data_IF_919685785775
#
_entry.id   IF_919685785775
#
_cell.length_a   1.000
_cell.length_b   1.000
_cell.length_c   1.000
_cell.angle_alpha   90.00
_cell.angle_beta   90.00
_cell.angle_gamma   90.00
#
_symmetry.space_group_name_H-M   'P 1'
#
loop_
_entity.id
_entity.type
_entity.pdbx_description
1 polymer ?
#
# COMPACT_ATOMS: atom_id res chain seq x y z
N UNK A 1 27.11 12.80 -13.62
CA UNK A 1 26.64 13.79 -12.75
C UNK A 1 25.27 14.14 -12.41
N UNK A 2 24.67 14.71 -13.91
CA UNK A 2 23.09 15.31 -14.30
C UNK A 2 22.19 14.51 -13.45
N UNK A 3 22.30 13.07 -14.02
CA UNK A 3 21.77 11.90 -14.06
C UNK A 3 21.38 11.80 -11.85
N UNK A 4 22.77 11.92 -10.85
CA UNK A 4 22.44 12.39 -9.74
C UNK A 4 21.75 13.49 -9.34
N UNK A 5 22.18 14.73 -10.13
CA UNK A 5 21.44 15.40 -9.06
C UNK A 5 19.97 15.25 -10.01
N UNK A 6 19.48 14.87 -10.61
CA UNK A 6 18.06 14.92 -10.94
C UNK A 6 17.66 13.66 -10.01
N UNK A 7 18.09 12.57 -10.08
CA UNK A 7 17.66 11.39 -8.76
C UNK A 7 17.70 12.45 -7.28
N UNK A 8 18.46 12.99 -6.64
CA UNK A 8 18.54 13.79 -5.25
C UNK A 8 17.27 14.69 -5.62
N UNK A 9 16.87 15.57 -6.60
CA UNK A 9 15.53 16.45 -6.64
C UNK A 9 14.49 15.73 -6.64
N UNK A 10 14.40 14.74 -7.38
CA UNK A 10 13.30 13.78 -7.53
C UNK A 10 13.23 13.56 -5.80
N UNK A 11 13.78 12.70 -4.89
CA UNK A 11 14.22 12.30 -3.52
C UNK A 11 13.40 13.95 -2.55
N UNK A 12 13.88 14.87 -2.86
CA UNK A 12 13.95 15.71 -2.43
C UNK A 12 12.24 16.17 -2.40
N UNK A 13 11.71 16.51 -3.82
CA UNK A 13 10.23 17.15 -4.29
C UNK A 13 9.66 15.81 -3.64
N UNK A 14 10.05 14.55 -3.37
CA UNK A 14 8.74 13.13 -3.17
C UNK A 14 9.08 13.47 -1.11
N UNK A 15 9.97 14.37 -0.25
CA UNK A 15 9.98 14.18 0.78
C UNK A 15 10.11 15.16 1.63
N UNK A 16 10.03 16.02 1.10
CA UNK A 16 9.77 17.47 1.84
C UNK A 16 8.79 17.73 2.33
N UNK A 17 7.32 17.47 1.76
CA UNK A 17 5.98 17.88 2.56
C UNK A 17 6.23 17.05 4.20
N UNK A 18 6.48 15.17 4.13
CA UNK A 18 6.67 15.08 5.11
C UNK A 18 7.45 14.89 6.22
N UNK A 19 8.89 15.96 5.49
CA UNK A 19 9.19 16.58 6.40
C UNK A 19 9.10 17.91 7.19
N UNK A 20 8.07 18.78 6.14
CA UNK A 20 7.79 19.62 6.99
C UNK A 20 7.07 19.67 7.75
N UNK A 21 6.03 18.49 7.85
CA UNK A 21 4.78 18.21 9.04
C UNK A 21 5.76 17.28 9.87
N UNK A 22 6.99 16.96 10.21
CA UNK A 22 7.73 16.84 11.08
C UNK A 22 7.98 17.69 11.78
N UNK A 23 8.69 18.90 10.94
CA UNK A 23 9.34 20.04 11.54
C UNK A 23 8.08 20.93 12.62
N UNK A 24 7.23 20.98 11.72
CA UNK A 24 6.17 21.55 12.44
C UNK A 24 5.18 20.85 13.58
N UNK A 25 4.91 19.37 13.50
CA UNK A 25 4.58 18.96 14.46
C UNK A 25 5.63 18.82 16.11
N UNK A 26 6.96 18.56 15.62
CA UNK A 26 7.94 18.85 16.44
C UNK A 26 8.05 20.24 17.29
N UNK A 27 7.64 21.28 16.14
CA UNK A 27 7.58 22.58 16.76
C UNK A 27 6.38 23.06 18.30
N UNK A 28 5.24 21.67 17.24
CA UNK A 28 3.91 22.08 17.93
C UNK A 28 4.21 21.09 19.16
N UNK A 29 4.69 19.95 19.22
CA UNK A 29 5.15 19.54 20.62
C UNK A 29 6.09 19.93 21.89
N UNK A 30 7.07 20.59 21.74
CA UNK A 30 7.53 21.57 21.58
C UNK A 30 7.00 22.90 22.95
N UNK A 31 6.36 23.64 21.75
CA UNK A 31 5.61 24.43 22.30
C UNK A 31 4.17 23.96 23.80
N UNK A 32 3.41 23.16 23.56
CA UNK A 32 2.75 22.26 24.11
C UNK A 32 3.09 22.50 25.53
N UNK A 33 4.68 21.48 25.59
CA UNK A 33 4.98 21.03 26.47
C UNK A 33 5.84 22.24 27.32
N UNK A 34 5.73 23.60 26.76
CA UNK A 34 6.32 24.75 27.34
C UNK A 34 5.20 25.08 28.21
N UNK A 35 3.69 24.91 27.16
CA UNK A 35 2.70 26.00 28.16
C UNK A 35 2.09 24.90 29.15
N UNK A 36 2.42 24.33 28.50
CA UNK A 36 1.57 23.27 29.91
C UNK A 36 1.92 22.59 30.49
N UNK A 37 3.35 22.02 31.23
CA UNK A 37 4.22 21.27 31.69
C UNK A 37 5.20 22.70 32.49
N UNK A 38 5.20 24.11 31.63
CA UNK A 38 6.47 24.55 32.36
C UNK A 38 7.77 24.73 32.00
N UNK A 39 8.18 23.31 31.40
CA UNK A 39 9.46 23.06 31.22
C UNK A 39 10.29 23.85 30.14
N UNK A 40 11.45 24.54 30.44
CA UNK A 40 12.08 25.49 29.86
C UNK A 40 12.30 25.36 28.57
N UNK A 41 12.58 23.94 28.67
CA UNK A 41 13.54 23.04 26.86
C UNK A 41 13.13 21.85 26.87
N UNK A 42 12.29 21.83 26.00
CA UNK A 42 10.96 20.27 25.83
C UNK A 42 11.65 19.84 24.53
N UNK A 43 13.51 19.84 24.09
CA UNK A 43 13.82 19.27 23.51
C UNK A 43 13.39 17.56 22.90
N UNK A 44 13.07 16.89 23.53
CA UNK A 44 12.81 15.31 23.47
C UNK A 44 11.34 15.35 23.36
N UNK A 45 10.16 16.18 23.34
CA UNK A 45 9.38 16.42 22.67
C UNK A 45 9.06 16.70 21.13
N UNK A 46 10.07 17.51 21.01
CA UNK A 46 10.27 17.78 19.43
C UNK A 46 11.07 16.81 18.80
N UNK A 47 12.03 15.96 18.74
CA UNK A 47 12.43 14.62 18.93
C UNK A 47 11.67 13.97 18.60
N UNK A 48 11.27 13.42 19.50
CA UNK A 48 9.82 12.00 19.44
C UNK A 48 9.13 12.48 18.62
N UNK A 49 8.61 13.82 18.37
CA UNK A 49 7.32 13.67 17.27
C UNK A 49 8.21 13.94 15.84
N UNK A 50 9.43 14.18 15.77
CA UNK A 50 9.98 14.16 14.27
C UNK A 50 10.03 12.96 14.07
N UNK A 51 11.09 11.80 15.26
CA UNK A 51 11.29 10.36 14.76
C UNK A 51 9.99 9.70 14.50
N UNK A 52 8.40 10.07 15.44
CA UNK A 52 7.36 9.23 14.87
C UNK A 52 7.02 9.81 13.75
N UNK A 53 7.43 10.80 12.59
CA UNK A 53 6.82 11.33 11.58
C UNK A 53 7.71 11.40 10.40
N UNK A 54 8.62 10.56 10.36
CA UNK A 54 9.90 10.33 9.47
C UNK A 54 9.69 10.07 8.04
N UNK A 55 10.65 10.36 7.00
CA UNK A 55 9.48 9.91 5.71
C UNK A 55 9.67 8.40 5.35
N UNK A 56 8.98 8.28 4.76
CA UNK A 56 9.10 6.82 4.51
C UNK A 56 8.90 5.11 5.63
N UNK A 57 8.74 5.90 6.14
CA UNK A 57 7.88 5.24 7.46
C UNK A 57 6.62 4.18 7.10
N UNK A 58 6.66 2.69 6.74
CA UNK A 58 5.42 2.38 6.60
C UNK A 58 4.38 2.04 7.48
N UNK A 59 4.61 2.81 9.19
CA UNK A 59 3.58 2.52 9.83
C UNK A 59 3.95 3.72 10.74
N UNK A 60 3.54 4.61 11.26
CA UNK A 60 4.11 6.08 12.31
C UNK A 60 3.02 5.97 13.36
N UNK A 61 2.09 5.00 13.92
CA UNK A 61 1.63 4.72 14.93
C UNK A 61 3.00 3.02 15.45
N UNK A 62 2.99 2.21 14.73
CA UNK A 62 4.21 1.45 15.22
C UNK A 62 5.33 2.06 15.81
N UNK A 63 5.67 3.19 14.85
CA UNK A 63 7.10 3.77 15.05
C UNK A 63 6.58 4.52 16.54
N UNK A 64 5.15 5.00 16.85
CA UNK A 64 4.99 6.19 17.95
C UNK A 64 5.54 5.04 18.93
N UNK A 65 4.43 3.87 18.97
CA UNK A 65 4.49 2.51 20.30
C UNK A 65 6.17 2.32 20.45
N UNK A 66 6.99 1.77 19.35
CA UNK A 66 8.67 1.84 19.16
C UNK A 66 9.33 2.93 20.43
N UNK A 67 8.92 4.10 19.92
CA UNK A 67 9.86 5.26 20.82
C UNK A 67 9.26 5.23 22.10
N UNK A 68 8.06 4.89 22.43
CA UNK A 68 7.21 5.00 23.82
C UNK A 68 8.39 3.56 24.37
N UNK A 69 8.29 2.46 23.87
CA UNK A 69 9.08 1.49 24.61
C UNK A 69 10.69 1.53 24.70
N UNK A 70 11.36 2.27 23.26
CA UNK A 70 12.49 1.99 23.37
C UNK A 70 13.15 3.27 24.54
N UNK A 71 12.28 4.56 24.76
CA UNK A 71 12.89 5.38 26.19
C UNK A 71 12.61 5.22 26.78
N UNK A 72 11.37 4.38 27.58
CA UNK A 72 11.39 3.57 28.66
C UNK A 72 12.13 2.99 29.06
N UNK A 73 12.25 1.85 28.23
CA UNK A 73 13.55 0.84 28.50
C UNK A 73 15.01 1.53 28.55
N UNK A 74 15.24 2.33 27.73
CA UNK A 74 16.80 2.92 27.98
C UNK A 74 16.18 4.11 29.54
N UNK A 75 15.39 4.62 29.89
CA UNK A 75 15.32 5.30 30.62
C UNK A 75 15.60 4.17 32.06
N UNK A 76 14.97 3.40 31.54
CA UNK A 76 14.80 2.27 33.33
C UNK A 76 16.16 1.72 33.37
N UNK A 77 16.82 1.24 32.35
CA UNK A 77 18.32 0.52 32.78
C UNK A 77 19.09 1.70 33.12
N UNK A 78 18.85 2.88 31.89
CA UNK A 78 19.62 3.80 32.71
C UNK A 78 19.67 4.23 34.42
N UNK A 79 18.57 4.60 34.49
CA UNK A 79 18.75 4.84 36.19
C UNK A 79 18.87 3.71 37.05
N UNK A 80 18.52 2.19 36.86
CA UNK A 80 18.69 1.17 37.13
C UNK A 80 20.65 0.68 37.42
N UNK A 81 21.52 1.23 36.41
CA UNK A 81 22.52 0.82 36.64
C UNK A 81 23.49 2.26 37.31
N UNK A 82 22.58 3.63 37.80
CA UNK A 82 22.98 4.43 38.57
C UNK A 82 22.96 4.22 40.14
N UNK A 83 22.38 2.49 40.30
CA UNK A 83 22.93 1.98 41.36
C UNK A 83 24.11 1.09 41.84
N UNK A 84 24.64 0.98 40.29
CA UNK A 84 25.61 0.59 40.77
C UNK A 84 27.22 1.20 40.73
N UNK A 85 28.14 0.67 41.20
CA UNK A 85 29.33 1.58 41.31
C UNK A 85 30.31 1.85 39.85
N UNK A 86 30.76 3.01 39.21
CA UNK A 86 30.88 3.31 38.32
C UNK A 86 32.21 3.15 38.27
N UNK A 87 33.11 2.00 37.70
CA UNK A 87 35.05 2.24 37.53
C UNK A 87 34.86 3.01 36.92
N UNK A 88 35.00 2.90 35.39
CA UNK A 88 34.84 3.54 34.29
C UNK A 88 34.38 3.99 33.51
N UNK A 89 33.95 5.21 33.52
CA UNK A 89 32.73 5.99 32.44
C UNK A 89 32.39 5.48 31.40
N UNK A 90 33.20 5.56 30.39
CA UNK A 90 33.20 5.04 28.85
C UNK A 90 32.58 3.60 28.95
N UNK A 91 33.26 2.86 29.66
CA UNK A 91 32.68 1.04 29.26
C UNK A 91 31.42 1.26 30.09
N UNK A 92 31.32 1.58 31.44
CA UNK A 92 30.13 1.47 31.85
C UNK A 92 29.00 1.96 30.60
N UNK A 93 28.80 3.38 30.34
CA UNK A 93 27.80 3.78 29.69
C UNK A 93 27.55 3.08 28.49
N UNK A 94 28.95 1.88 27.73
CA UNK A 94 28.95 1.22 26.28
C UNK A 94 28.08 0.33 26.61
N UNK A 95 28.56 -0.63 28.26
CA UNK A 95 27.62 -1.88 28.71
C UNK A 95 26.39 -1.71 28.95
N UNK A 96 26.33 -0.08 29.46
CA UNK A 96 24.44 -0.50 29.37
C UNK A 96 23.85 0.01 28.58
N UNK A 97 24.60 0.92 27.46
CA UNK A 97 24.29 0.77 26.05
C UNK A 97 24.01 0.04 25.51
N UNK A 98 24.62 -1.15 25.42
CA UNK A 98 24.78 -2.34 25.22
C UNK A 98 23.37 -3.32 25.62
N UNK A 99 23.34 -3.34 27.00
CA UNK A 99 22.22 -3.98 27.26
C UNK A 99 20.42 -3.11 27.39
N UNK A 100 20.73 -2.10 27.57
CA UNK A 100 19.59 -1.15 26.91
C UNK A 100 19.38 -1.68 25.95
N UNK A 101 19.68 -1.86 24.15
CA UNK A 101 19.64 -2.02 23.29
C UNK A 101 19.30 -3.61 23.37
N UNK A 102 19.82 -4.78 23.86
CA UNK A 102 19.35 -5.72 24.02
C UNK A 102 18.09 -6.32 24.47
N UNK A 103 17.84 -5.86 25.80
CA UNK A 103 16.58 -6.05 26.84
C UNK A 103 15.23 -5.12 25.01
N UNK A 104 15.53 -3.99 24.62
CA UNK A 104 14.71 -3.31 23.85
C UNK A 104 13.66 -4.22 22.89
N UNK A 105 15.34 -4.93 22.07
CA UNK A 105 15.15 -6.32 21.37
C UNK A 105 13.53 -7.18 21.54
N UNK A 106 13.55 -7.46 22.91
CA UNK A 106 12.60 -8.21 23.55
C UNK A 106 11.22 -7.86 23.24
N UNK A 107 11.08 -6.51 22.86
CA UNK A 107 9.64 -5.99 22.60
C UNK A 107 9.16 -5.62 21.11
N UNK A 108 10.57 -6.36 20.11
CA UNK A 108 10.35 -6.12 18.76
C UNK A 108 11.51 -5.95 18.07
N UNK A 109 11.17 -6.71 16.69
CA UNK A 109 12.60 -5.84 15.71
C UNK A 109 12.25 -4.46 15.01
N UNK A 110 11.46 -3.79 15.47
CA UNK A 110 11.93 -2.21 14.83
C UNK A 110 12.84 -1.74 15.40
N UNK A 111 13.61 -1.05 13.98
CA UNK A 111 15.67 -0.98 14.74
C UNK A 111 15.11 0.57 15.45
N UNK A 112 14.04 0.95 15.42
CA UNK A 112 13.10 2.52 16.26
C UNK A 112 13.77 2.13 17.97
N UNK A 113 13.10 0.94 18.51
CA UNK A 113 12.94 0.57 19.65
C UNK A 113 14.17 0.62 20.20
N UNK A 114 15.31 -0.28 19.88
CA UNK A 114 16.87 -0.21 20.20
C UNK A 114 17.58 0.73 19.96
N UNK A 115 17.24 1.63 19.21
CA UNK A 115 17.76 3.16 18.83
C UNK A 115 17.32 3.76 20.09
N UNK A 116 16.12 4.28 20.34
CA UNK A 116 15.49 4.79 21.29
C UNK A 116 15.94 4.63 22.55
N UNK A 117 16.08 3.21 22.67
CA UNK A 117 16.59 2.63 23.99
C UNK A 117 18.45 2.96 24.54
N UNK A 118 19.01 2.81 23.62
CA UNK A 118 20.11 3.22 23.95
C UNK A 118 20.72 4.79 24.11
N UNK A 119 20.08 5.59 23.26
CA UNK A 119 20.32 6.63 23.06
C UNK A 119 19.49 6.85 24.52
N UNK A 120 18.85 6.41 25.01
CA UNK A 120 18.03 7.08 26.22
C UNK A 120 18.82 6.66 27.44
N UNK A 121 19.35 5.38 27.24
CA UNK A 121 20.40 4.95 28.82
C UNK A 121 21.96 6.00 28.71
N UNK A 122 22.08 6.66 27.30
CA UNK A 122 23.21 7.07 27.07
C UNK A 122 23.36 8.42 28.16
N UNK A 123 21.76 9.45 27.66
CA UNK A 123 21.40 10.34 27.94
C UNK A 123 21.11 10.56 29.21
N UNK A 124 20.58 9.17 29.97
CA UNK A 124 20.48 9.19 31.90
C UNK A 124 21.33 9.00 32.22
N UNK A 125 22.48 8.70 31.73
CA UNK A 125 24.03 8.48 32.38
C UNK A 125 24.83 9.51 31.99
N UNK A 126 24.36 10.58 31.04
CA UNK A 126 25.02 11.97 30.70
C UNK A 126 24.51 13.05 31.30
N UNK A 127 23.49 13.18 31.57
CA UNK A 127 22.84 14.01 32.13
C UNK A 127 22.03 14.10 33.44
N UNK A 128 22.03 13.06 34.38
CA UNK A 128 21.62 12.72 35.23
C UNK A 128 19.68 12.12 35.35
N UNK A 129 19.75 11.33 36.26
CA UNK A 129 18.53 11.05 36.29
C UNK A 129 16.92 12.27 36.69
N UNK A 130 17.63 13.02 37.14
CA UNK A 130 16.42 13.95 37.54
C UNK A 130 16.66 15.28 36.47
N UNK A 131 17.02 15.14 35.54
CA UNK A 131 16.90 15.57 34.58
C UNK A 131 16.34 14.34 32.92
N UNK A 132 16.79 13.92 33.29
CA UNK A 132 16.35 12.62 31.76
C UNK A 132 15.61 11.83 31.78
N UNK A 133 15.10 11.59 33.34
CA UNK A 133 14.27 10.38 33.62
C UNK A 133 12.78 10.70 32.88
N UNK A 134 11.94 11.22 34.41
CA UNK A 134 10.48 11.44 34.26
C UNK A 134 10.17 12.35 33.71
N UNK A 135 11.04 13.27 33.32
CA UNK A 135 10.49 14.50 32.52
C UNK A 135 10.51 14.26 31.02
N UNK A 136 11.66 13.37 30.69
CA UNK A 136 11.70 12.95 28.82
C UNK A 136 10.72 11.66 28.92
N UNK A 137 10.25 11.06 30.03
CA UNK A 137 9.37 10.19 29.51
C UNK A 137 7.90 10.66 29.05
N UNK A 138 7.71 11.76 29.86
CA UNK A 138 6.37 12.79 29.76
C UNK A 138 6.79 13.64 28.20
N UNK A 139 7.65 14.33 27.90
CA UNK A 139 8.33 14.84 27.16
C UNK A 139 7.96 13.66 25.68
N UNK A 140 8.50 12.72 25.72
CA UNK A 140 8.32 11.63 24.57
C UNK A 140 6.99 10.68 24.39
N UNK A 141 6.05 11.17 25.52
CA UNK A 141 4.56 10.71 25.01
C UNK A 141 3.87 11.95 24.79
N UNK A 142 4.37 13.34 24.90
CA UNK A 142 3.79 14.86 24.60
C UNK A 142 4.19 14.67 23.20
N UNK A 143 5.36 14.45 22.63
CA UNK A 143 5.41 14.12 21.33
C UNK A 143 5.00 13.24 20.35
N UNK A 144 4.70 12.45 21.12
CA UNK A 144 4.40 10.99 20.24
C UNK A 144 3.18 11.03 20.03
N UNK A 145 2.18 11.76 20.90
CA UNK A 145 1.02 12.15 20.75
C UNK A 145 0.85 12.80 19.90
N UNK A 146 1.08 14.15 19.50
CA UNK A 146 1.33 15.34 18.62
C UNK A 146 1.43 14.78 17.21
N UNK A 147 2.73 13.62 17.13
CA UNK A 147 3.31 13.12 16.08
C UNK A 147 2.13 11.98 15.18
N UNK A 148 1.63 11.19 16.26
CA UNK A 148 0.64 10.43 15.45
C UNK A 148 -0.69 11.30 15.42
N UNK A 149 -1.09 12.70 16.58
CA UNK A 149 -2.41 13.69 15.81
C UNK A 149 -2.05 14.17 14.33
N UNK A 150 -0.82 14.39 13.80
CA UNK A 150 -0.33 15.29 12.52
C UNK A 150 -0.35 13.98 11.36
N UNK A 151 0.12 12.77 11.79
CA UNK A 151 -0.10 11.83 11.13
C UNK A 151 -1.30 11.10 10.97
N UNK A 152 -1.91 11.40 11.96
CA UNK A 152 -4.06 10.99 11.66
C UNK A 152 -4.41 11.78 10.57
N UNK A 153 -3.54 13.51 10.74
CA UNK A 153 -4.80 14.36 9.77
C UNK A 153 -4.44 14.40 8.68
N UNK A 154 -3.02 14.99 8.45
CA UNK A 154 -1.79 15.06 7.53
C UNK A 154 -1.54 14.17 6.42
N UNK A 155 -1.17 13.14 6.97
CA UNK A 155 -0.41 12.15 6.08
C UNK A 155 -1.14 11.01 5.86
N UNK A 156 -2.10 9.91 6.73
CA UNK A 156 -3.00 9.40 6.23
C UNK A 156 -3.46 9.32 4.53
N UNK A 157 -3.14 8.41 4.05
CA UNK A 157 -3.64 8.25 2.65
C UNK A 157 -5.09 7.63 2.47
N UNK A 158 -5.66 8.25 2.06
CA UNK A 158 -7.04 7.94 1.37
C UNK A 158 -6.78 6.38 1.11
N UNK A 159 -7.02 5.18 1.64
CA UNK A 159 -6.59 3.82 1.46
C UNK A 159 -7.80 3.31 0.23
N UNK A 160 -8.69 4.12 -0.24
CA UNK A 160 -9.74 3.78 -1.26
C UNK A 160 -9.03 3.93 -2.30
N UNK A 161 -7.86 5.66 -2.47
CA UNK A 161 -7.53 5.61 -3.80
C UNK A 161 -5.84 4.58 -3.73
N UNK A 162 -5.95 4.03 -2.99
CA UNK A 162 -4.85 3.46 -2.65
C UNK A 162 -5.01 1.85 -3.84
N UNK A 163 -6.37 1.26 -3.65
CA UNK A 163 -6.82 0.21 -4.15
C UNK A 163 -7.40 0.75 -5.25
N UNK A 164 -7.85 2.06 -5.84
CA UNK A 164 -8.36 2.73 -7.27
C UNK A 164 -7.21 2.30 -7.98
N UNK A 165 -5.86 3.28 -7.69
CA UNK A 165 -4.40 2.81 -8.25
C UNK A 165 -4.28 1.53 -8.81
N UNK A 166 -4.22 0.34 -7.89
CA UNK A 166 -4.47 -0.90 -8.20
C UNK A 166 -5.37 -1.45 -9.47
N UNK A 167 -6.16 -1.03 -9.20
CA UNK A 167 -7.44 -1.52 -9.54
C UNK A 167 -7.74 -1.05 -11.34
N UNK A 168 -7.41 0.53 -11.10
CA UNK A 168 -6.93 1.03 -12.39
C UNK A 168 -5.68 0.34 -13.60
N UNK A 169 -4.59 0.30 -12.93
CA UNK A 169 -3.37 -0.21 -13.53
C UNK A 169 -3.62 -1.94 -13.71
N UNK A 170 -4.44 -2.52 -13.25
CA UNK A 170 -4.63 -4.27 -13.23
C UNK A 170 -5.50 -3.72 -14.95
N UNK A 171 -6.46 -2.72 -14.58
CA UNK A 171 -7.48 -2.96 -15.96
C UNK A 171 -6.68 -2.63 -16.73
N UNK A 172 -6.03 -1.55 -16.92
CA UNK A 172 -5.14 -0.72 -18.23
C UNK A 172 -4.44 -1.65 -18.88
N UNK A 173 -3.75 -2.72 -17.93
CA UNK A 173 -3.10 -3.90 -18.63
C UNK A 173 -3.36 -5.23 -18.86
N UNK A 174 -4.99 -5.53 -18.91
CA UNK A 174 -6.08 -6.26 -19.14
C UNK A 174 -6.31 -5.38 -20.95
N UNK A 175 -6.65 -4.22 -20.98
CA UNK A 175 -7.32 -3.77 -21.66
C UNK A 175 -6.55 -3.55 -23.28
N UNK A 176 -5.04 -3.21 -22.71
CA UNK A 176 -4.05 -3.16 -23.50
C UNK A 176 -4.05 -4.40 -24.30
N UNK A 177 -3.57 -5.63 -23.27
CA UNK A 177 -3.68 -7.23 -23.65
C UNK A 177 -4.67 -7.74 -24.90
N UNK A 178 -5.87 -7.01 -24.67
CA UNK A 178 -7.48 -7.75 -25.24
C UNK A 178 -7.38 -6.49 -26.33
N UNK A 179 -7.04 -5.35 -26.73
CA UNK A 179 -6.53 -4.48 -27.96
C UNK A 179 -5.46 -5.30 -29.11
N UNK A 180 -4.57 -5.98 -28.12
CA UNK A 180 -3.31 -6.64 -28.77
C UNK A 180 -4.17 -7.44 -30.09
N UNK A 181 -5.09 -8.74 -29.23
CA UNK A 181 -5.74 -9.22 -29.34
C UNK A 181 -7.03 -9.15 -30.38
N UNK A 182 -7.54 -7.99 -30.54
CA UNK A 182 -7.87 -7.54 -31.27
C UNK A 182 -7.45 -7.29 -32.85
N UNK A 183 -6.33 -6.41 -32.82
CA UNK A 183 -5.50 -6.19 -34.18
C UNK A 183 -4.77 -7.57 -34.41
N UNK A 184 -4.54 -8.72 -33.69
CA UNK A 184 -4.11 -9.66 -34.02
C UNK A 184 -5.11 -10.83 -34.87
N UNK A 185 -6.36 -10.72 -34.10
CA UNK A 185 -7.47 -11.21 -35.11
C UNK A 185 -7.78 -10.84 -36.48
N UNK A 186 -8.07 -9.58 -36.33
CA UNK A 186 -7.78 -8.67 -37.77
C UNK A 186 -7.25 -8.96 -38.77
N UNK A 187 -6.02 -8.67 -38.31
CA UNK A 187 -4.61 -9.04 -39.68
C UNK A 187 -4.47 -10.83 -39.62
N UNK A 188 -4.87 -11.12 -38.84
CA UNK A 188 -4.20 -12.91 -38.56
C UNK A 188 -3.29 -13.18 -38.29
N UNK A 189 -2.60 -12.15 -37.62
CA UNK A 189 -1.03 -12.30 -37.23
C UNK A 189 -0.85 -12.92 -35.99
N UNK A 190 0.11 -13.51 -35.97
CA UNK A 190 0.57 -14.74 -34.92
C UNK A 190 1.27 -14.48 -33.97
N UNK A 191 2.25 -13.11 -34.50
CA UNK A 191 3.31 -12.32 -33.79
C UNK A 191 2.32 -11.71 -33.16
N UNK A 192 1.39 -10.77 -33.10
CA UNK A 192 0.59 -9.57 -32.45
C UNK A 192 -0.04 -10.80 -31.36
N UNK A 193 -0.41 -11.83 -31.99
CA UNK A 193 -1.02 -12.68 -30.72
C UNK A 193 -0.10 -13.32 -29.45
N UNK A 194 0.79 -13.77 -29.74
CA UNK A 194 2.09 -13.70 -28.72
C UNK A 194 2.55 -12.53 -28.39
N UNK A 195 2.49 -11.38 -29.05
CA UNK A 195 2.70 -9.86 -27.77
C UNK A 195 1.61 -9.43 -27.15
N UNK A 196 0.69 -10.35 -27.43
CA UNK A 196 -0.98 -10.01 -26.71
C UNK A 196 -0.95 -10.97 -25.26
N UNK A 197 -0.25 -12.13 -25.61
CA UNK A 197 -0.15 -13.29 -24.26
C UNK A 197 1.13 -12.60 -23.65
N UNK A 198 2.24 -12.27 -24.20
CA UNK A 198 3.52 -11.94 -23.43
C UNK A 198 2.60 -10.37 -22.49
N UNK A 199 1.85 -9.28 -23.01
CA UNK A 199 1.42 -8.66 -22.57
C UNK A 199 0.67 -8.94 -21.11
N UNK A 200 -0.20 -9.88 -21.58
CA UNK A 200 -1.24 -10.31 -20.36
C UNK A 200 -0.57 -11.35 -19.01
N UNK A 201 0.78 -11.77 -19.55
CA UNK A 201 1.58 -12.06 -18.99
C UNK A 201 2.01 -11.61 -17.91
N UNK A 202 2.46 -10.72 -18.41
CA UNK A 202 2.99 -9.15 -17.86
C UNK A 202 2.11 -8.51 -16.22
N UNK A 203 0.57 -8.71 -16.45
CA UNK A 203 -0.17 -8.24 -15.84
C UNK A 203 -0.26 -9.06 -14.22
N UNK A 204 0.72 -9.83 -14.43
CA UNK A 204 0.88 -10.46 -12.90
C UNK A 204 1.37 -9.57 -11.90
N UNK A 205 2.05 -8.78 -12.67
CA UNK A 205 2.88 -7.43 -11.49
C UNK A 205 1.83 -6.57 -11.32
N UNK A 206 1.05 -6.36 -11.96
CA UNK A 206 -0.42 -5.12 -11.01
C UNK A 206 -1.20 -6.04 -10.82
N UNK A 207 -1.29 -7.50 -10.77
CA UNK A 207 -2.45 -8.36 -9.66
C UNK A 207 -1.53 -8.09 -8.32
N UNK A 208 -0.17 -8.42 -8.30
CA UNK A 208 0.81 -8.38 -7.36
C UNK A 208 0.42 -7.09 -6.30
N UNK A 209 0.88 -5.82 -7.47
CA UNK A 209 0.54 -4.62 -6.70
C UNK A 209 -0.96 -4.55 -6.44
N UNK A 210 -1.74 -4.70 -6.78
CA UNK A 210 -2.91 -4.67 -6.24
C UNK A 210 -3.12 -5.55 -5.03
N UNK A 211 -3.18 -6.22 -4.85
CA UNK A 211 -2.81 -7.30 -3.25
C UNK A 211 -2.07 -6.44 -2.37
N UNK A 212 -0.85 -6.12 -2.44
CA UNK A 212 -0.05 -5.19 -1.90
C UNK A 212 -0.17 -3.96 -1.62
N UNK A 213 -1.34 -3.15 -2.12
CA UNK A 213 -2.07 -2.24 -2.25
C UNK A 213 -3.30 -2.22 -1.24
N UNK A 214 -3.70 -3.22 -1.48
CA UNK A 214 -5.09 -3.68 -0.56
C UNK A 214 -4.04 -4.22 1.22
N UNK A 215 -3.38 -4.86 1.11
CA UNK A 215 -2.69 -5.35 2.25
C UNK A 215 -2.40 -3.86 3.36
N UNK A 216 -1.75 -2.88 2.34
CA UNK A 216 -1.22 -1.46 3.29
C UNK A 216 -2.63 -0.68 2.87
N UNK A 217 -3.61 -0.45 2.17
CA UNK A 217 -4.89 -0.59 2.99
C UNK A 217 -6.01 -0.75 3.97
N UNK A 218 -5.76 -2.02 3.97
CA UNK A 218 -6.10 -2.55 5.38
C UNK A 218 -5.79 -2.13 6.60
N UNK A 219 -3.82 -2.42 6.52
CA UNK A 219 -3.19 -1.83 7.68
C UNK A 219 -3.63 -0.62 8.27
N UNK A 220 -3.24 0.44 7.07
CA UNK A 220 -3.36 1.95 7.50
C UNK A 220 -5.14 1.97 8.26
N UNK A 221 -6.37 1.13 7.78
CA UNK A 221 -7.27 1.24 7.95
C UNK A 221 -7.58 0.85 9.40
N UNK A 222 -6.72 0.06 9.94
CA UNK A 222 -6.84 -0.58 11.30
C UNK A 222 -6.30 0.51 12.15
N UNK A 223 -5.11 1.18 11.64
CA UNK A 223 -4.75 1.79 12.72
C UNK A 223 -4.50 3.36 11.95
N UNK A 224 -5.41 3.70 11.69
CA UNK A 224 -5.51 5.11 11.43
C UNK A 224 -7.08 5.64 12.08
N UNK A 225 -7.52 6.70 12.47
CA UNK A 225 -9.04 6.95 13.05
C UNK A 225 -9.81 7.23 12.23
N UNK A 226 -9.62 7.97 10.99
CA UNK A 226 -10.30 7.86 9.51
C UNK A 226 -10.37 6.42 9.25
N UNK A 227 -9.45 5.70 8.83
CA UNK A 227 -9.67 4.48 8.51
C UNK A 227 -10.37 3.39 9.04
N UNK A 228 -10.45 3.42 10.70
CA UNK A 228 -11.25 2.54 11.65
C UNK A 228 -12.73 2.58 11.37
N UNK A 229 -13.15 3.88 10.93
CA UNK A 229 -14.73 4.21 10.59
C UNK A 229 -15.13 3.22 9.22
N UNK A 230 -14.25 3.46 8.30
CA UNK A 230 -14.44 2.56 6.97
C UNK A 230 -13.46 1.77 7.39
N UNK A 231 -13.34 0.88 8.05
CA UNK A 231 -12.38 -0.14 8.13
C UNK A 231 -13.17 -1.34 7.61
N UNK A 232 -14.37 -2.00 8.29
CA UNK A 232 -14.83 -2.72 7.66
C UNK A 232 -15.37 -2.75 6.06
N UNK A 233 -15.78 -1.54 5.74
CA UNK A 233 -16.23 -1.14 4.13
C UNK A 233 -14.99 -1.66 3.63
N UNK A 234 -13.86 -1.20 3.54
CA UNK A 234 -12.44 -1.33 3.26
C UNK A 234 -12.33 -3.00 2.95
N UNK A 235 -12.39 -3.45 4.58
CA UNK A 235 -11.77 -4.96 4.42
C UNK A 235 -12.94 -6.01 3.37
N UNK A 236 -14.10 -5.63 2.95
CA UNK A 236 -15.11 -5.99 2.08
C UNK A 236 -14.63 -6.18 0.79
N UNK A 237 -14.51 -4.59 0.28
CA UNK A 237 -14.18 -4.45 -0.35
C UNK A 237 -12.67 -5.03 -1.41
N UNK A 238 -11.90 -5.13 -0.31
CA UNK A 238 -10.49 -5.85 -0.66
C UNK A 238 -10.42 -6.84 -0.59
N UNK A 239 -11.32 -7.81 -0.02
CA UNK A 239 -12.06 -9.27 -0.12
C UNK A 239 -12.12 -9.47 -1.36
N UNK A 240 -13.02 -8.48 -2.18
CA UNK A 240 -13.77 -8.65 -3.35
C UNK A 240 -12.71 -8.66 -4.54
N UNK A 241 -11.75 -7.58 -4.19
CA UNK A 241 -10.39 -7.22 -5.47
C UNK A 241 -9.55 -7.90 -5.91
N UNK A 242 -9.36 -9.10 -4.43
CA UNK A 242 -8.01 -9.99 -4.58
C UNK A 242 -8.62 -10.73 -5.11
N UNK A 243 -9.97 -11.23 -5.11
CA UNK A 243 -10.20 -13.00 -5.76
C UNK A 243 -10.46 -12.35 -7.08
N UNK A 244 -11.15 -11.54 -7.49
CA UNK A 244 -11.77 -11.17 -8.62
C UNK A 244 -10.82 -10.90 -10.06
N UNK A 245 -9.68 -10.29 -8.85
CA UNK A 245 -8.46 -9.47 -10.04
C UNK A 245 -7.70 -10.56 -10.73
N UNK A 246 -7.22 -11.61 -9.52
CA UNK A 246 -6.30 -12.62 -9.92
C UNK A 246 -7.80 -13.54 -11.21
N UNK A 247 -8.60 -13.81 -11.20
CA UNK A 247 -9.70 -13.99 -11.61
C UNK A 247 -9.85 -13.89 -13.03
N UNK A 248 -10.21 -12.41 -12.97
CA UNK A 248 -10.02 -11.49 -14.55
C UNK A 248 -8.68 -11.66 -15.53
N UNK A 249 -7.53 -11.86 -14.33
CA UNK A 249 -5.91 -12.09 -15.42
C UNK A 249 -5.61 -13.45 -15.42
N UNK A 250 -6.31 -14.46 -14.66
CA UNK A 250 -6.35 -15.54 -15.90
C UNK A 250 -7.66 -15.98 -16.53
N UNK A 251 -8.39 -15.42 -16.41
CA UNK A 251 -9.28 -15.39 -17.90
C UNK A 251 -8.99 -14.63 -19.33
N UNK A 252 -8.17 -13.45 -18.92
CA UNK A 252 -7.75 -12.90 -20.03
C UNK A 252 -6.19 -13.50 -20.54
N UNK A 253 -5.61 -14.37 -19.55
CA UNK A 253 -4.57 -14.98 -20.12
C UNK A 253 -4.73 -16.23 -21.12
N UNK A 254 -5.82 -17.25 -20.58
CA UNK A 254 -6.56 -17.85 -21.18
C UNK A 254 -7.09 -17.48 -22.53
N UNK A 255 -7.56 -16.63 -22.36
CA UNK A 255 -8.26 -16.12 -23.95
C UNK A 255 -7.14 -15.56 -24.50
N UNK A 256 -6.16 -14.91 -24.18
CA UNK A 256 -4.45 -14.47 -25.43
C UNK A 256 -3.96 -16.10 -26.12
N UNK A 257 -3.99 -16.96 -25.22
CA UNK A 257 -3.64 -17.96 -25.33
C UNK A 257 -4.63 -18.87 -26.72
N UNK A 258 -5.92 -18.95 -25.79
CA UNK A 258 -6.52 -19.36 -27.25
C UNK A 258 -6.99 -18.46 -28.13
N UNK A 259 -6.60 -17.44 -28.56
CA UNK A 259 -6.26 -16.71 -29.72
C UNK A 259 -5.10 -17.42 -30.81
N UNK A 260 -4.16 -17.06 -29.58
CA UNK A 260 -2.89 -17.60 -30.47
C UNK A 260 -2.81 -19.01 -30.40
N UNK A 261 -3.32 -20.29 -29.96
CA UNK A 261 -3.45 -21.39 -30.67
C UNK A 261 -4.62 -21.30 -31.98
N UNK A 262 -5.96 -20.48 -32.00
CA UNK A 262 -6.72 -20.46 -33.18
C UNK A 262 -6.23 -20.07 -34.45
N UNK A 263 -5.55 -18.78 -34.24
CA UNK A 263 -4.41 -18.29 -35.32
C UNK A 263 -3.76 -19.51 -36.16
N UNK A 264 -2.59 -20.11 -35.02
CA UNK A 264 -1.69 -20.96 -35.31
C UNK A 264 -2.35 -22.27 -36.32
N UNK A 265 -3.79 -22.61 -35.45
CA UNK A 265 -3.95 -23.46 -36.67
C UNK A 265 -4.67 -23.26 -38.04
N UNK A 266 -5.04 -22.02 -38.12
CA UNK A 266 -5.40 -21.58 -39.96
C UNK A 266 -6.09 -22.17 -40.07
N UNK A 267 -7.21 -22.62 -39.55
CA UNK A 267 -8.11 -23.69 -40.37
C UNK A 267 -9.28 -22.71 -41.07
N UNK A 268 -9.60 -22.16 -40.65
CA UNK A 268 -10.85 -21.12 -40.42
C UNK A 268 -10.47 -19.47 -39.77
N UNK A 269 -11.25 -18.81 -40.99
CA UNK A 269 -11.11 -17.00 -40.49
C UNK A 269 -11.49 -16.56 -39.12
N UNK A 270 -11.19 -15.54 -38.40
CA UNK A 270 -12.01 -15.62 -37.51
C UNK A 270 -13.75 -15.07 -37.12
N UNK A 271 -14.45 -15.71 -36.51
CA UNK A 271 -16.02 -15.48 -36.92
C UNK A 271 -16.24 -13.87 -36.35
N UNK A 272 -17.23 -13.19 -36.62
CA UNK A 272 -17.05 -11.83 -36.72
C UNK A 272 -17.86 -11.48 -35.51
N UNK A 273 -18.40 -13.03 -34.81
CA UNK A 273 -19.12 -12.68 -33.12
C UNK A 273 -17.93 -13.08 -32.51
N UNK A 274 -16.54 -13.36 -32.58
CA UNK A 274 -15.51 -13.01 -31.61
C UNK A 274 -14.88 -11.95 -31.86
N UNK A 275 -14.86 -11.34 -32.97
CA UNK A 275 -14.45 -9.63 -33.43
C UNK A 275 -15.23 -8.27 -32.75
N UNK A 276 -16.55 -8.63 -33.12
CA UNK A 276 -17.58 -7.91 -32.29
C UNK A 276 -17.22 -7.84 -30.86
N UNK A 277 -17.83 -8.88 -30.42
CA UNK A 277 -17.70 -9.43 -29.00
C UNK A 277 -16.70 -9.01 -28.36
N UNK A 278 -15.00 -9.05 -28.75
CA UNK A 278 -14.06 -8.64 -28.09
C UNK A 278 -13.78 -7.03 -27.95
N UNK A 279 -14.38 -6.37 -28.96
CA UNK A 279 -14.67 -4.64 -29.17
C UNK A 279 -15.65 -4.17 -27.65
N UNK A 280 -16.43 -4.83 -27.77
CA UNK A 280 -17.73 -4.60 -26.54
C UNK A 280 -16.87 -4.63 -25.25
N UNK A 281 -16.17 -5.91 -25.05
CA UNK A 281 -15.40 -6.02 -23.68
C UNK A 281 -14.56 -4.68 -23.93
N UNK A 282 -13.81 -4.61 -24.87
CA UNK A 282 -12.72 -3.47 -24.35
C UNK A 282 -13.54 -2.01 -24.69
N UNK A 283 -14.77 -1.81 -24.95
CA UNK A 283 -15.66 -0.72 -25.00
C UNK A 283 -15.80 -0.71 -23.26
N UNK A 284 -16.80 -1.77 -22.53
CA UNK A 284 -16.96 -2.07 -21.70
C UNK A 284 -15.88 -1.98 -20.32
N UNK A 285 -14.74 -1.74 -20.77
CA UNK A 285 -13.67 -1.56 -19.71
C UNK A 285 -13.44 -0.39 -19.81
N UNK A 286 -14.09 0.92 -20.84
CA UNK A 286 -14.18 2.03 -20.52
C UNK A 286 -14.97 2.64 -20.12
N UNK A 287 -16.74 1.81 -19.55
CA UNK A 287 -17.94 2.55 -19.25
C UNK A 287 -17.26 2.69 -17.79
N UNK A 288 -18.03 4.67 -17.61
CA UNK A 288 -18.03 5.18 -16.35
C UNK A 288 -19.12 3.96 -15.21
N UNK A 289 -18.53 4.35 -14.02
CA UNK A 289 -19.10 3.13 -12.93
C UNK A 289 -20.87 3.53 -12.69
N UNK A 290 -21.34 4.65 -13.39
CA UNK A 290 -22.68 5.26 -13.83
C UNK A 290 -23.33 4.66 -15.17
N UNK A 291 -22.83 4.03 -16.21
CA UNK A 291 -23.23 3.53 -17.23
C UNK A 291 -23.73 2.47 -17.50
N UNK A 292 -24.63 1.95 -17.75
CA UNK A 292 -24.61 0.54 -17.77
C UNK A 292 -23.75 -0.34 -18.97
N UNK A 293 -22.98 -1.36 -18.90
CA UNK A 293 -22.25 -2.11 -19.85
C UNK A 293 -22.85 -2.36 -20.53
N UNK A 294 -22.72 -2.91 -21.74
CA UNK A 294 -23.08 -3.81 -22.63
C UNK A 294 -23.00 -4.77 -22.48
N UNK A 295 -24.38 -5.66 -22.89
CA UNK A 295 -24.21 -7.20 -22.99
C UNK A 295 -23.85 -7.89 -24.37
N UNK A 296 -22.66 -8.70 -24.30
CA UNK A 296 -22.65 -9.74 -25.29
C UNK A 296 -23.63 -10.14 -26.21
N UNK A 297 -23.77 -10.34 -26.70
CA UNK A 297 -24.82 -11.33 -28.07
C UNK A 297 -24.43 -12.72 -27.70
N UNK A 298 -25.49 -13.57 -27.93
CA UNK A 298 -25.76 -15.26 -27.39
C UNK A 298 -24.85 -15.47 -28.38
N UNK A 299 -23.74 -16.95 -28.27
CA UNK A 299 -22.94 -16.88 -28.69
C UNK A 299 -23.30 -18.03 -29.97
N UNK A 300 -23.06 -17.86 -31.21
CA UNK A 300 -23.67 -19.04 -32.15
C UNK A 300 -23.78 -20.33 -32.12
N UNK A 301 -24.89 -21.23 -32.36
CA UNK A 301 -24.51 -22.58 -32.48
C UNK A 301 -23.30 -23.02 -33.33
N UNK A 302 -23.71 -22.46 -34.74
CA UNK A 302 -22.35 -22.76 -35.34
C UNK A 302 -21.49 -21.97 -35.66
N UNK A 303 -20.74 -21.77 -34.80
CA UNK A 303 -19.21 -21.42 -34.71
C UNK A 303 -18.33 -22.87 -34.86
N UNK A 304 -17.38 -22.42 -35.76
CA UNK A 304 -16.13 -23.43 -35.87
C UNK A 304 -15.90 -23.73 -34.72
N UNK A 305 -15.35 -25.22 -34.83
CA UNK A 305 -14.82 -25.96 -33.88
C UNK A 305 -13.48 -25.06 -33.10
N UNK A 306 -12.72 -24.86 -34.29
CA UNK A 306 -11.46 -24.45 -34.09
C UNK A 306 -11.58 -22.66 -33.00
N UNK A 307 -12.90 -22.39 -32.93
CA UNK A 307 -13.07 -20.87 -32.18
C UNK A 307 -13.39 -21.23 -31.12
N UNK A 308 -14.15 -22.31 -30.39
CA UNK A 308 -15.32 -22.33 -29.31
C UNK A 308 -14.43 -22.01 -28.12
N UNK A 309 -13.32 -22.33 -28.21
CA UNK A 309 -12.40 -22.03 -27.07
C UNK A 309 -12.55 -20.85 -26.92
N UNK A 310 -11.46 -19.95 -27.87
CA UNK A 310 -11.81 -18.16 -27.85
C UNK A 310 -13.06 -18.13 -27.49
N UNK A 311 -14.28 -18.47 -28.32
CA UNK A 311 -15.46 -17.62 -27.76
C UNK A 311 -15.70 -17.86 -26.13
N UNK A 312 -15.39 -19.19 -25.89
CA UNK A 312 -15.93 -19.59 -24.41
C UNK A 312 -14.79 -18.83 -23.27
N UNK A 313 -13.50 -18.30 -23.49
CA UNK A 313 -12.51 -17.63 -22.82
C UNK A 313 -13.36 -15.63 -23.06
N UNK A 314 -13.42 -15.58 -24.15
CA UNK A 314 -14.05 -14.38 -24.04
C UNK A 314 -15.19 -14.10 -23.24
N UNK A 315 -16.49 -14.82 -23.26
CA UNK A 315 -17.24 -14.39 -22.24
C UNK A 315 -17.05 -15.15 -20.72
N UNK A 316 -16.00 -15.82 -20.41
CA UNK A 316 -15.76 -15.91 -19.00
C UNK A 316 -14.56 -14.70 -19.10
N UNK A 317 -14.14 -13.88 -19.53
CA UNK A 317 -13.23 -12.37 -19.69
C UNK A 317 -14.15 -11.71 -19.34
N UNK A 318 -15.63 -11.40 -20.21
CA UNK A 318 -16.41 -10.47 -20.01
C UNK A 318 -17.04 -10.56 -18.78
N UNK A 319 -17.40 -11.82 -18.09
CA UNK A 319 -17.89 -11.83 -17.05
C UNK A 319 -17.22 -11.59 -15.50
N UNK A 320 -16.09 -12.01 -15.73
CA UNK A 320 -14.81 -12.03 -14.71
C UNK A 320 -14.71 -9.85 -14.75
N UNK A 321 -14.84 -9.34 -16.15
CA UNK A 321 -14.61 -8.12 -15.74
C UNK A 321 -15.27 -7.15 -14.91
N UNK A 322 -16.90 -7.34 -15.59
CA UNK A 322 -18.08 -7.15 -15.17
C UNK A 322 -18.26 -7.15 -13.56
N UNK A 323 -17.83 -8.59 -13.35
CA UNK A 323 -17.78 -8.42 -11.54
C UNK A 323 -16.47 -7.75 -10.30
N UNK A 324 -15.11 -7.65 -11.62
CA UNK A 324 -13.91 -6.88 -11.12
C UNK A 324 -14.89 -5.27 -11.19
N UNK A 325 -15.36 -5.01 -11.86
CA UNK A 325 -15.16 -3.61 -12.56
C UNK A 325 -16.47 -3.14 -11.30
N UNK A 326 -17.60 -4.17 -11.05
CA UNK A 326 -18.95 -3.84 -10.25
C UNK A 326 -18.57 -4.15 -8.50
N UNK A 327 -17.39 -4.34 -8.09
CA UNK A 327 -17.07 -4.68 -6.92
C UNK A 327 -16.96 -3.82 -6.17
N UNK A 328 -17.78 -2.65 -5.90
CA UNK A 328 -17.85 -1.71 -5.60
C UNK A 328 -19.48 -1.30 -5.02
N UNK A 329 -20.20 -2.48 -5.40
CA UNK A 329 -22.03 -2.53 -5.07
C UNK A 329 -21.79 -4.45 -4.44
N UNK A 330 -22.78 -4.04 -3.12
CA UNK A 330 -22.84 -5.24 -2.63
C UNK A 330 -23.69 -6.13 -3.34
N UNK A 331 -23.30 -7.64 -3.30
CA UNK A 331 -24.22 -8.61 -3.98
C UNK A 331 -25.64 -8.86 -3.42
N UNK A 332 -26.18 -7.73 -2.60
CA UNK A 332 -27.37 -7.58 -2.48
C UNK A 332 -28.68 -6.53 -3.46
N UNK A 333 -27.99 -5.97 -4.02
CA UNK A 333 -28.45 -5.14 -5.20
C UNK A 333 -28.74 -5.93 -6.60
N UNK A 334 -29.93 -6.68 -6.31
CA UNK A 334 -29.99 -7.09 -7.74
C UNK A 334 -30.38 -6.14 -9.21
N UNK A 335 -29.73 -6.40 -9.95
CA UNK A 335 -28.77 -5.23 -11.38
C UNK A 335 -30.51 -5.33 -11.35
N UNK A 336 -30.75 -4.00 -12.06
CA UNK A 336 -32.22 -3.80 -12.33
C UNK A 336 -32.27 -4.49 -13.82
N UNK A 337 -33.54 -5.21 -13.48
CA UNK A 337 -34.15 -6.20 -14.79
C UNK A 337 -34.94 -4.73 -15.23
N UNK A 338 -34.37 -4.28 -16.53
CA UNK A 338 -34.78 -3.44 -17.34
C UNK A 338 -36.34 -4.02 -17.93
N UNK A 339 -37.40 -4.27 -17.58
CA UNK A 339 -38.28 -4.82 -18.55
C UNK A 339 -38.29 -4.37 -19.97
N UNK A 340 -38.73 -5.68 -21.15
CA UNK A 340 -37.86 -4.93 -22.75
C UNK A 340 -39.68 -3.86 -22.83
#
# INVERSE_FOLDING_TARGET
MRQRLNKVFQQWSVSWRDSLVAAVAGGVAWLLCQWMLGQPRPVFAMVAAVVCLAPNLPNHGKQAIGIIIGVTTGVLVGELSLLLPETTPVLHMSAVTFAAMVLATTFGLAPAIAIQSGISAILVLALGPQAAGVTRLIDVLVGAGVGLLFSQILLTPNPVRVIDRGVRGLTDRIVSGLKQCAIALEKQDMVRAQNAVNQFASAQQAVVALGEGIALARSNARWSLRGRLIAREISEMAGRYDRRGIRLYACALLFGEAVGNALRKKETPPPEWVLRSLRIVIDNCAVEESEAAQRLTPMPENIAFGWRDTAFRLQAVNEALLHFLHSAHPDSMTVPERKA
#
